data_IF_672187545713
#
_entry.id   IF_672187545713
#
_cell.length_a   1.000
_cell.length_b   1.000
_cell.length_c   1.000
_cell.angle_alpha   90.00
_cell.angle_beta   90.00
_cell.angle_gamma   90.00
#
_symmetry.space_group_name_H-M   'P 1'
#
loop_
_entity.id
_entity.type
_entity.pdbx_description
1 polymer ?
#
# COMPACT_ATOMS: atom_id res chain seq x y z
N UNK A 1 11.66 -20.96 20.09
CA UNK A 1 11.84 -19.74 19.11
C UNK A 1 12.78 -18.28 19.60
N UNK A 2 13.55 -17.71 19.28
CA UNK A 2 14.36 -17.04 19.80
C UNK A 2 12.96 -15.55 20.06
N UNK A 3 13.64 -14.93 21.63
CA UNK A 3 12.60 -13.75 21.76
C UNK A 3 12.72 -12.70 20.64
N UNK A 4 14.21 -12.54 20.31
CA UNK A 4 14.06 -11.30 19.18
C UNK A 4 13.35 -11.63 18.28
N UNK A 5 13.13 -12.89 17.79
CA UNK A 5 12.19 -12.45 16.24
C UNK A 5 10.83 -13.19 16.68
N UNK A 6 10.43 -13.56 17.68
CA UNK A 6 8.57 -13.42 18.19
C UNK A 6 8.33 -11.93 18.37
N UNK A 7 8.92 -10.83 18.87
CA UNK A 7 9.32 -9.44 19.10
C UNK A 7 8.79 -8.94 17.92
N UNK A 8 9.83 -8.84 16.81
CA UNK A 8 9.80 -8.57 15.80
C UNK A 8 8.24 -9.02 15.01
N UNK A 9 8.47 -10.50 14.99
CA UNK A 9 6.74 -10.58 14.23
C UNK A 9 5.79 -10.19 14.87
N UNK A 10 5.69 -9.66 16.65
CA UNK A 10 4.51 -9.19 16.63
C UNK A 10 4.36 -7.21 16.39
N UNK A 11 5.56 -7.10 16.49
CA UNK A 11 5.50 -5.70 15.78
C UNK A 11 4.82 -5.53 14.52
N UNK A 12 5.21 -6.30 13.81
CA UNK A 12 5.06 -6.38 12.18
C UNK A 12 3.70 -6.80 12.38
N UNK A 13 3.26 -7.73 13.33
CA UNK A 13 1.14 -7.83 12.95
C UNK A 13 0.87 -6.84 13.48
N UNK A 14 1.34 -6.06 14.61
CA UNK A 14 0.40 -4.71 15.14
C UNK A 14 0.45 -3.33 14.06
N UNK A 15 1.55 -3.50 13.54
CA UNK A 15 1.63 -2.91 11.92
C UNK A 15 0.90 -2.95 11.04
N UNK A 16 0.52 -4.21 10.85
CA UNK A 16 -0.25 -4.29 9.42
C UNK A 16 -1.82 -4.35 9.81
N UNK A 17 -1.89 -4.67 11.07
CA UNK A 17 -3.43 -4.50 11.40
C UNK A 17 -3.70 -3.03 11.48
N UNK A 18 -2.73 -2.67 12.02
CA UNK A 18 -2.72 -0.65 12.10
C UNK A 18 -3.32 -0.13 10.56
N UNK A 19 -2.51 -0.96 9.42
CA UNK A 19 -2.74 -0.83 8.32
C UNK A 19 -3.58 -1.13 7.56
N UNK A 20 -5.05 -1.97 8.45
CA UNK A 20 -6.09 -2.47 7.79
C UNK A 20 -7.37 -1.53 8.20
N UNK A 21 -7.02 -0.32 8.91
CA UNK A 21 -8.02 0.29 9.05
C UNK A 21 -8.42 1.17 7.99
N UNK A 22 -9.88 1.52 7.59
CA UNK A 22 -10.02 2.21 6.68
C UNK A 22 -11.95 2.61 6.75
N UNK A 23 -11.72 4.13 6.48
CA UNK A 23 -13.07 4.01 6.74
C UNK A 23 -13.81 4.69 8.01
N UNK A 24 -12.68 5.28 9.07
CA UNK A 24 -12.99 5.52 10.40
C UNK A 24 -13.19 7.39 10.47
N UNK A 25 -13.91 7.47 11.60
CA UNK A 25 -14.37 8.30 12.17
C UNK A 25 -13.23 9.26 11.95
N UNK A 26 -13.05 10.60 12.08
CA UNK A 26 -11.75 11.71 12.25
C UNK A 26 -11.27 11.37 13.85
N UNK A 27 -12.15 11.43 14.89
CA UNK A 27 -11.54 11.00 16.40
C UNK A 27 -10.64 9.81 16.27
N UNK A 28 -11.06 8.83 15.65
CA UNK A 28 -10.60 7.80 15.19
C UNK A 28 -9.29 7.73 14.55
N UNK A 29 -8.93 8.67 13.28
CA UNK A 29 -8.43 8.54 12.63
C UNK A 29 -6.95 9.26 13.11
N UNK A 30 -7.21 10.54 13.92
CA UNK A 30 -6.01 10.78 14.60
C UNK A 30 -5.13 10.09 15.91
N UNK A 31 -6.33 8.92 16.06
CA UNK A 31 -5.49 8.46 17.58
C UNK A 31 -4.60 7.06 16.29
N UNK A 32 -4.94 6.74 14.98
CA UNK A 32 -4.36 5.46 14.03
C UNK A 32 -3.27 6.51 13.75
N UNK A 33 -3.19 7.73 13.73
CA UNK A 33 -2.38 7.89 12.71
C UNK A 33 -1.04 8.69 13.76
N UNK A 34 -1.45 8.94 14.96
CA UNK A 34 -0.58 9.26 15.92
C UNK A 34 0.10 7.62 16.57
N UNK A 35 -0.68 6.80 16.36
CA UNK A 35 0.23 4.88 16.52
C UNK A 35 1.19 4.62 15.10
N UNK A 36 0.25 4.94 14.11
CA UNK A 36 1.84 4.93 12.89
C UNK A 36 2.95 5.88 13.21
N UNK A 37 2.82 7.00 13.46
CA UNK A 37 4.01 7.70 13.77
C UNK A 37 4.90 7.09 14.79
N UNK A 38 3.99 6.81 16.38
CA UNK A 38 4.84 5.78 17.16
C UNK A 38 5.81 4.64 16.58
N UNK A 39 5.49 4.15 15.61
CA UNK A 39 5.68 2.95 15.38
C UNK A 39 7.01 2.98 14.26
N UNK A 40 6.85 4.50 13.26
CA UNK A 40 7.67 4.95 12.88
C UNK A 40 9.34 5.01 13.25
N UNK A 41 8.69 6.09 14.31
CA UNK A 41 10.16 6.36 15.61
C UNK A 41 10.81 4.97 15.99
N UNK A 42 10.31 3.95 16.38
CA UNK A 42 10.48 2.84 17.12
C UNK A 42 11.43 2.02 15.68
N UNK A 43 11.27 2.25 14.25
CA UNK A 43 11.80 1.46 13.44
C UNK A 43 12.83 2.22 13.35
N UNK A 44 12.80 3.46 13.33
CA UNK A 44 13.86 4.63 13.02
C UNK A 44 15.29 4.19 14.11
N UNK A 45 14.64 4.07 15.36
CA UNK A 45 15.61 3.60 16.32
C UNK A 45 16.31 2.09 16.02
N UNK A 46 16.08 1.24 15.35
CA UNK A 46 16.30 0.44 14.77
C UNK A 46 17.61 -0.08 14.51
N UNK A 47 18.54 -0.66 15.16
CA UNK A 47 20.31 -0.91 14.08
C UNK A 47 19.72 -1.23 12.76
N UNK A 48 18.73 -2.37 12.47
CA UNK A 48 18.66 -3.12 11.59
C UNK A 48 18.32 -2.23 9.65
N UNK A 49 19.42 -2.34 9.18
CA UNK A 49 19.30 -2.23 7.71
C UNK A 49 18.01 -2.16 7.22
N UNK A 50 17.17 -3.29 7.32
CA UNK A 50 15.96 -3.85 6.75
C UNK A 50 15.00 -2.90 7.40
N UNK A 51 14.71 -2.49 8.58
CA UNK A 51 13.61 -1.66 9.70
C UNK A 51 14.13 -0.24 9.22
N UNK A 52 15.20 0.48 8.82
CA UNK A 52 15.55 1.64 8.33
C UNK A 52 14.58 1.89 6.82
N UNK A 53 14.98 0.98 5.99
CA UNK A 53 14.24 1.27 4.73
C UNK A 53 12.49 1.00 4.64
N UNK A 54 12.05 0.41 6.03
CA UNK A 54 11.09 0.21 6.09
C UNK A 54 10.05 1.74 6.27
N UNK A 55 10.91 2.36 7.40
CA UNK A 55 10.39 3.20 8.14
C UNK A 55 10.41 4.64 7.08
N UNK A 56 11.90 4.79 6.24
CA UNK A 56 11.33 5.38 5.32
C UNK A 56 10.68 5.56 3.92
N UNK A 57 10.00 3.69 3.77
CA UNK A 57 8.93 3.95 3.12
C UNK A 57 7.23 4.07 3.67
N UNK A 58 7.28 4.07 5.12
CA UNK A 58 6.26 4.09 5.79
C UNK A 58 6.35 5.95 5.81
N UNK A 59 7.43 6.59 6.05
CA UNK A 59 7.20 7.81 5.87
C UNK A 59 7.29 8.45 5.17
N UNK A 60 7.46 8.23 3.11
CA UNK A 60 6.99 8.42 2.47
C UNK A 60 5.67 8.40 1.68
N UNK A 61 5.00 7.30 2.29
CA UNK A 61 3.65 6.50 2.21
C UNK A 61 2.58 7.20 3.68
N UNK A 62 3.16 8.30 4.82
CA UNK A 62 1.94 8.19 5.83
C UNK A 62 0.74 9.00 5.04
N UNK A 63 0.81 10.38 4.41
CA UNK A 63 -0.31 10.67 4.09
C UNK A 63 -1.09 10.45 3.41
N UNK A 64 -0.93 9.34 2.30
CA UNK A 64 -1.72 8.31 1.49
C UNK A 64 -2.55 7.33 2.34
N UNK A 65 -1.92 7.02 3.68
CA UNK A 65 -2.13 5.75 4.90
C UNK A 65 -3.29 6.53 5.46
N UNK A 66 -2.89 7.83 5.95
CA UNK A 66 -3.88 8.48 6.82
C UNK A 66 -5.27 9.18 5.91
N UNK A 67 -4.78 9.05 4.68
CA UNK A 67 -6.16 9.25 3.74
C UNK A 67 -6.73 7.59 3.62
N UNK A 68 -6.45 6.48 3.55
CA UNK A 68 -7.01 5.62 3.68
C UNK A 68 -7.34 5.22 5.14
N UNK A 69 -6.97 5.20 6.21
CA UNK A 69 -8.11 5.78 7.26
C UNK A 69 -9.28 6.17 7.24
N UNK A 70 -9.09 7.20 6.48
CA UNK A 70 -10.46 8.24 6.62
C UNK A 70 -11.78 7.89 5.32
N UNK A 71 -10.94 7.04 4.78
CA UNK A 71 -11.59 6.83 3.45
C UNK A 71 -11.43 5.63 2.94
N UNK A 72 -12.76 4.43 2.83
CA UNK A 72 -13.07 3.28 1.94
C UNK A 72 -12.18 3.72 0.37
N UNK A 73 -11.45 2.93 0.01
CA UNK A 73 -11.45 2.90 -1.02
C UNK A 73 -10.98 1.17 -1.39
N UNK A 74 -11.39 0.40 -2.35
CA UNK A 74 -11.29 -1.06 -2.91
C UNK A 74 -10.55 -0.76 -4.18
N UNK A 75 -9.48 -1.77 -4.21
CA UNK A 75 -8.76 -1.96 -5.80
C UNK A 75 -9.49 -2.65 -6.63
N UNK A 76 -10.48 -3.01 -6.85
CA UNK A 76 -11.55 -3.46 -7.77
C UNK A 76 -11.50 -2.98 -8.66
N UNK A 77 -11.11 -1.28 -9.09
CA UNK A 77 -11.54 -0.60 -10.19
C UNK A 77 -10.41 -0.93 -11.09
N UNK A 78 -9.29 -0.36 -10.19
CA UNK A 78 -8.09 -0.58 -10.66
C UNK A 78 -7.79 -1.78 -11.10
N UNK A 79 -8.05 -3.37 -10.56
CA UNK A 79 -7.81 -4.57 -11.16
C UNK A 79 -8.56 -4.97 -12.15
N UNK A 80 -9.68 -4.22 -12.38
CA UNK A 80 -10.64 -4.26 -13.75
C UNK A 80 -10.17 -4.03 -15.02
N UNK A 81 -9.38 -2.60 -14.76
CA UNK A 81 -8.31 -2.04 -15.60
C UNK A 81 -7.43 -2.95 -16.08
N UNK A 82 -6.52 -3.19 -15.03
CA UNK A 82 -5.53 -4.06 -15.42
C UNK A 82 -6.29 -5.53 -16.17
N UNK A 83 -7.01 -5.92 -15.47
CA UNK A 83 -7.42 -7.54 -16.07
C UNK A 83 -8.46 -6.93 -17.51
N UNK A 84 -8.54 -5.34 -18.10
CA UNK A 84 -8.97 -5.44 -19.12
C UNK A 84 -7.96 -4.93 -19.87
N UNK A 85 -6.73 -4.33 -19.82
CA UNK A 85 -5.69 -3.99 -20.24
C UNK A 85 -4.83 -5.66 -20.58
N UNK A 86 -4.75 -6.59 -19.35
CA UNK A 86 -4.09 -8.21 -20.12
C UNK A 86 -5.22 -8.74 -21.58
N UNK A 87 -6.35 -8.65 -20.85
CA UNK A 87 -7.12 -9.33 -22.17
C UNK A 87 -6.88 -8.22 -23.23
N UNK A 88 -6.50 -7.15 -23.18
CA UNK A 88 -6.03 -6.23 -24.66
C UNK A 88 -5.15 -6.81 -24.90
N UNK A 89 -3.93 -7.16 -24.58
CA UNK A 89 -2.64 -7.61 -24.82
C UNK A 89 -2.66 -8.88 -25.26
N UNK A 90 -3.67 -9.87 -24.40
CA UNK A 90 -3.73 -11.06 -24.76
C UNK A 90 -4.38 -11.32 -26.38
N UNK A 91 -5.38 -10.62 -26.54
CA UNK A 91 -6.21 -10.55 -27.81
C UNK A 91 -5.09 -10.38 -29.01
N UNK A 92 -4.02 -9.14 -29.02
CA UNK A 92 -3.33 -8.61 -30.03
C UNK A 92 -2.21 -9.44 -30.02
N UNK A 93 -2.00 -10.62 -28.86
CA UNK A 93 -0.34 -11.01 -28.99
C UNK A 93 0.59 -10.37 -28.73
N UNK A 94 0.42 -9.70 -28.12
CA UNK A 94 1.29 -8.47 -27.84
C UNK A 94 1.48 -7.45 -28.47
N UNK A 95 1.83 -6.21 -27.85
CA UNK A 95 2.12 -5.01 -28.63
C UNK A 95 3.94 -4.47 -28.66
N UNK A 96 4.68 -4.28 -30.00
CA UNK A 96 5.59 -3.81 -29.76
C UNK A 96 5.64 -2.45 -30.25
N UNK A 97 4.44 -1.71 -29.83
CA UNK A 97 4.69 -0.47 -30.22
C UNK A 97 3.45 0.01 -29.19
N UNK A 98 4.34 1.32 -28.09
CA UNK A 98 3.57 1.11 -27.33
C UNK A 98 2.35 2.62 -27.14
N UNK A 99 2.34 3.59 -28.25
CA UNK A 99 1.30 4.14 -28.69
C UNK A 99 0.29 3.39 -29.41
N UNK A 100 0.60 2.62 -29.82
CA UNK A 100 -0.64 1.57 -30.76
C UNK A 100 -1.36 0.66 -29.30
N UNK A 101 -0.34 0.52 -27.99
CA UNK A 101 -1.03 -0.23 -26.79
C UNK A 101 -2.21 1.02 -26.38
N UNK A 102 -1.40 1.83 -26.22
CA UNK A 102 -2.15 3.16 -25.28
C UNK A 102 -3.35 3.85 -25.90
N UNK A 103 -3.59 3.65 -27.57
CA UNK A 103 -4.85 3.76 -28.37
C UNK A 103 -5.64 3.14 -28.07
N UNK A 104 -5.43 1.90 -28.09
CA UNK A 104 -6.10 0.58 -27.18
C UNK A 104 -6.70 0.46 -26.53
N UNK A 105 -5.99 0.88 -25.17
CA UNK A 105 -6.77 1.22 -23.69
C UNK A 105 -7.13 2.01 -23.31
N UNK A 106 -7.47 3.29 -24.60
CA UNK A 106 -7.96 4.50 -24.10
C UNK A 106 -9.77 3.98 -25.16
N UNK A 107 -8.95 3.47 -26.31
CA UNK A 107 -10.55 3.07 -26.84
C UNK A 107 -11.27 1.96 -25.81
N UNK A 108 -11.01 0.91 -25.03
CA UNK A 108 -11.14 0.04 -24.88
C UNK A 108 -11.58 0.05 -23.89
N UNK A 109 -10.84 0.47 -22.44
CA UNK A 109 -11.02 1.13 -21.22
C UNK A 109 -11.98 2.55 -20.74
N UNK A 110 -11.64 3.21 -21.37
CA UNK A 110 -13.17 4.50 -20.91
C UNK A 110 -12.35 5.72 -20.30
#
# INVERSE_FOLDING_TARGET
MQPVIKNMWYFWQELTELCRNKGKNLGTCRKLVRNLLSKVEILKTSPFSPLKTLERSLTNWIDAIAYMFRYYRSNWIVEGFHRKMKLIQRRAYGFRNFENYRLRVKILCG
#
